data_IF_607680188432
#
_entry.id   IF_607680188432
#
_cell.length_a   1.000
_cell.length_b   1.000
_cell.length_c   1.000
_cell.angle_alpha   90.00
_cell.angle_beta   90.00
_cell.angle_gamma   90.00
#
_symmetry.space_group_name_H-M   'P 1'
#
loop_
_entity.id
_entity.type
_entity.pdbx_description
1 polymer ?
#
# COMPACT_ATOMS: atom_id res chain seq x y z
N UNK A 1 46.45 0.72 -47.48
CA UNK A 1 45.60 0.78 -48.01
C UNK A 1 44.70 1.56 -46.95
N UNK A 2 44.23 2.05 -46.40
CA UNK A 2 43.60 2.84 -45.60
C UNK A 2 42.37 3.02 -45.93
N UNK A 3 40.88 2.17 -45.52
CA UNK A 3 40.07 2.49 -45.95
C UNK A 3 38.92 3.39 -45.27
N UNK A 4 38.71 4.68 -45.83
CA UNK A 4 38.08 5.40 -45.13
C UNK A 4 36.72 5.57 -45.39
N UNK A 5 36.27 4.45 -44.53
CA UNK A 5 34.63 4.28 -44.39
C UNK A 5 33.88 5.68 -43.93
N UNK A 6 32.92 6.74 -44.82
CA UNK A 6 33.05 7.73 -44.30
C UNK A 6 31.56 7.29 -43.52
N UNK A 7 32.71 7.51 -42.29
CA UNK A 7 31.22 6.85 -41.04
C UNK A 7 30.31 8.09 -40.66
N UNK A 8 29.62 8.60 -41.50
CA UNK A 8 28.26 8.96 -41.24
C UNK A 8 27.45 8.33 -39.74
N UNK A 9 27.29 8.93 -38.87
CA UNK A 9 27.30 8.27 -37.63
C UNK A 9 25.48 7.64 -38.15
N UNK A 10 24.98 6.38 -37.85
CA UNK A 10 23.69 6.05 -37.92
C UNK A 10 23.21 6.64 -37.09
N UNK A 11 21.79 7.24 -37.18
CA UNK A 11 21.10 7.88 -36.51
C UNK A 11 20.21 7.10 -35.93
N UNK A 12 20.29 6.02 -36.11
CA UNK A 12 19.53 4.58 -35.44
C UNK A 12 20.27 4.32 -34.34
N UNK A 13 21.51 4.93 -34.02
CA UNK A 13 22.31 4.49 -32.98
C UNK A 13 22.14 5.57 -32.00
N UNK A 14 21.52 6.79 -32.08
CA UNK A 14 21.37 8.02 -31.48
C UNK A 14 20.29 7.35 -30.93
N UNK A 15 18.86 6.60 -31.42
CA UNK A 15 18.01 7.16 -30.99
C UNK A 15 17.57 5.95 -29.45
N UNK A 16 17.21 6.81 -28.19
CA UNK A 16 16.87 5.78 -27.14
C UNK A 16 14.87 5.68 -27.86
N UNK A 17 14.51 4.33 -27.38
CA UNK A 17 13.39 3.32 -27.34
C UNK A 17 12.59 3.84 -25.72
N UNK A 18 11.37 4.02 -25.95
CA UNK A 18 10.73 3.90 -25.46
C UNK A 18 10.59 2.09 -24.43
N UNK A 19 10.27 1.97 -23.37
CA UNK A 19 9.84 0.57 -22.85
C UNK A 19 9.16 0.06 -24.06
N UNK A 20 7.85 0.40 -24.43
CA UNK A 20 7.35 -0.26 -25.37
C UNK A 20 8.03 -0.80 -26.85
N UNK A 21 8.65 0.00 -27.34
CA UNK A 21 9.74 -0.35 -28.35
C UNK A 21 10.71 -0.98 -27.95
N UNK A 22 11.18 -1.21 -27.26
CA UNK A 22 12.22 -2.06 -26.15
C UNK A 22 11.89 -3.47 -26.32
N UNK A 23 10.50 -3.26 -25.08
CA UNK A 23 10.32 -4.91 -25.86
C UNK A 23 10.10 -5.50 -26.67
N UNK A 24 9.34 -5.05 -27.46
CA UNK A 24 8.86 -5.17 -28.65
C UNK A 24 10.66 -5.69 -29.65
N UNK A 25 11.51 -5.08 -29.50
CA UNK A 25 12.93 -5.11 -29.98
C UNK A 25 13.83 -6.06 -30.06
N UNK A 26 13.61 -6.08 -28.14
CA UNK A 26 14.27 -7.18 -27.28
C UNK A 26 13.69 -8.60 -27.20
N UNK A 27 12.30 -8.71 -27.68
CA UNK A 27 11.72 -9.90 -27.63
C UNK A 27 11.72 -10.85 -28.92
N UNK A 28 12.76 -9.52 -30.46
CA UNK A 28 13.10 -10.33 -31.19
C UNK A 28 14.20 -10.89 -31.33
N UNK A 29 15.19 -10.24 -30.70
CA UNK A 29 16.88 -10.61 -30.10
C UNK A 29 16.44 -11.44 -29.13
N UNK A 30 15.65 -11.94 -28.14
CA UNK A 30 15.52 -13.05 -27.59
C UNK A 30 14.91 -14.53 -28.19
N UNK A 31 14.18 -14.31 -29.15
CA UNK A 31 13.96 -15.33 -29.85
C UNK A 31 14.92 -15.75 -30.67
N UNK A 32 15.77 -14.40 -31.66
CA UNK A 32 16.91 -15.28 -32.07
C UNK A 32 17.64 -15.99 -31.43
N UNK A 33 17.84 -15.04 -30.12
CA UNK A 33 19.08 -15.68 -29.20
C UNK A 33 19.05 -17.25 -28.54
N UNK A 34 17.68 -17.61 -28.10
CA UNK A 34 16.83 -18.57 -28.19
C UNK A 34 16.76 -19.61 -28.89
N UNK A 35 16.61 -19.28 -30.21
CA UNK A 35 16.61 -20.32 -31.07
C UNK A 35 18.22 -21.00 -31.35
N UNK A 36 19.02 -20.28 -31.15
CA UNK A 36 20.64 -20.88 -31.27
C UNK A 36 21.32 -21.07 -30.21
N UNK A 37 20.79 -20.65 -29.13
CA UNK A 37 20.98 -20.99 -27.52
C UNK A 37 20.04 -21.20 -26.08
N UNK A 38 19.06 -22.31 -26.67
CA UNK A 38 18.16 -22.58 -25.93
C UNK A 38 18.16 -22.61 -24.05
N UNK A 39 19.32 -22.76 -23.85
CA UNK A 39 19.52 -22.82 -22.47
C UNK A 39 19.80 -21.21 -21.69
N UNK A 40 19.62 -20.15 -22.79
CA UNK A 40 19.87 -18.71 -21.92
C UNK A 40 18.44 -18.18 -22.05
N UNK A 41 17.43 -18.56 -22.30
CA UNK A 41 15.83 -18.06 -22.29
C UNK A 41 16.03 -17.36 -20.59
N UNK A 42 16.08 -18.06 -19.91
CA UNK A 42 16.02 -18.04 -18.02
C UNK A 42 16.56 -16.60 -18.23
N UNK A 43 18.08 -16.49 -18.48
CA UNK A 43 18.62 -15.14 -17.84
C UNK A 43 18.05 -14.20 -19.25
N UNK A 44 17.71 -14.45 -20.42
CA UNK A 44 16.94 -13.03 -20.91
C UNK A 44 15.49 -12.47 -20.45
N UNK A 45 14.76 -13.66 -20.30
CA UNK A 45 13.83 -13.07 -19.59
C UNK A 45 13.88 -12.47 -18.26
N UNK A 46 14.28 -12.91 -17.19
CA UNK A 46 14.77 -12.37 -16.07
C UNK A 46 15.37 -10.51 -16.61
N UNK A 47 16.42 -10.10 -17.75
CA UNK A 47 16.70 -9.45 -18.02
C UNK A 47 15.65 -7.87 -18.19
N UNK A 48 14.90 -8.75 -19.12
CA UNK A 48 13.92 -8.33 -19.80
C UNK A 48 12.64 -7.70 -18.49
N UNK A 49 12.77 -8.68 -17.35
CA UNK A 49 11.86 -8.16 -15.99
C UNK A 49 12.30 -6.73 -15.70
N UNK A 50 13.96 -6.84 -15.25
CA UNK A 50 14.74 -6.27 -14.86
C UNK A 50 14.78 -4.81 -15.78
N UNK A 51 15.07 -4.97 -16.73
CA UNK A 51 14.49 -3.62 -17.65
C UNK A 51 13.08 -2.76 -17.19
N UNK A 52 12.10 -3.71 -17.19
CA UNK A 52 10.60 -3.07 -17.04
C UNK A 52 10.43 -2.46 -15.52
N UNK A 53 11.46 -3.27 -14.68
CA UNK A 53 11.39 -2.82 -13.12
C UNK A 53 11.94 -1.06 -13.37
N UNK A 54 13.85 -0.99 -13.93
CA UNK A 54 14.09 0.20 -14.30
C UNK A 54 13.39 1.09 -14.41
N UNK A 55 12.43 0.66 -15.63
CA UNK A 55 11.59 1.83 -16.44
C UNK A 55 10.61 2.26 -15.77
N UNK A 56 10.12 1.79 -14.87
CA UNK A 56 9.08 2.19 -13.60
C UNK A 56 9.69 2.93 -12.75
N UNK A 57 10.61 2.44 -12.27
CA UNK A 57 11.66 3.53 -11.28
C UNK A 57 12.40 4.41 -12.01
N UNK A 58 13.16 4.64 -12.73
CA UNK A 58 14.22 5.53 -13.63
C UNK A 58 13.75 6.14 -14.61
N UNK A 59 12.36 5.86 -15.12
CA UNK A 59 11.61 6.12 -16.53
C UNK A 59 13.04 5.85 -17.60
N UNK A 60 13.43 6.67 -18.63
CA UNK A 60 13.84 6.43 -19.60
C UNK A 60 15.24 6.47 -19.26
N UNK A 61 15.56 6.16 -18.01
CA UNK A 61 16.88 5.42 -17.44
C UNK A 61 17.57 4.32 -17.72
N UNK A 62 16.62 3.33 -18.03
CA UNK A 62 16.18 1.90 -18.35
C UNK A 62 17.17 1.70 -19.69
N UNK A 63 17.20 2.73 -20.52
CA UNK A 63 17.71 2.34 -21.70
C UNK A 63 19.10 2.84 -22.09
N UNK A 64 20.15 3.66 -20.67
CA UNK A 64 20.85 3.99 -20.34
C UNK A 64 21.79 2.66 -19.77
N UNK A 65 20.78 2.26 -19.09
CA UNK A 65 21.28 0.85 -18.53
C UNK A 65 21.84 -0.06 -19.11
N UNK A 66 21.04 -0.92 -20.24
CA UNK A 66 20.42 -1.56 -21.34
C UNK A 66 21.96 -1.05 -22.35
N UNK A 67 22.40 -0.12 -22.36
CA UNK A 67 23.33 -0.01 -23.59
C UNK A 67 24.65 0.22 -22.72
N UNK A 68 25.11 0.51 -21.67
CA UNK A 68 25.83 0.49 -20.64
C UNK A 68 26.03 -1.20 -20.08
N UNK A 69 25.00 -2.04 -20.06
CA UNK A 69 24.99 -3.45 -19.29
C UNK A 69 25.63 -3.79 -20.78
N UNK A 70 25.06 -3.66 -21.97
CA UNK A 70 25.20 -4.81 -23.39
C UNK A 70 26.65 -4.10 -24.05
N UNK A 71 27.22 -2.84 -23.94
CA UNK A 71 28.17 -2.42 -24.13
C UNK A 71 29.42 -3.14 -23.44
N UNK A 72 29.14 -3.72 -21.65
CA UNK A 72 30.23 -4.09 -20.72
C UNK A 72 30.30 -5.84 -21.33
N UNK A 73 29.05 -6.04 -21.43
CA UNK A 73 28.68 -7.90 -21.92
C UNK A 73 29.63 -7.74 -23.52
N UNK A 74 29.86 -6.97 -24.22
CA UNK A 74 30.32 -6.99 -25.33
C UNK A 74 32.14 -7.08 -25.21
N UNK A 75 32.11 -6.29 -24.37
CA UNK A 75 33.92 -6.07 -24.31
C UNK A 75 34.21 -7.36 -23.32
N UNK A 76 33.94 -7.87 -22.48
CA UNK A 76 33.90 -8.66 -21.82
C UNK A 76 34.16 -10.24 -22.41
N UNK A 77 32.96 -10.47 -23.50
CA UNK A 77 33.28 -11.38 -24.04
C UNK A 77 33.83 -11.51 -25.38
N UNK A 78 34.46 -9.86 -25.93
CA UNK A 78 35.48 -9.69 -27.40
C UNK A 78 36.68 -10.06 -26.26
N UNK A 79 37.27 -9.34 -25.53
CA UNK A 79 38.78 -9.24 -24.74
C UNK A 79 38.95 -10.51 -23.76
N UNK A 80 37.94 -10.78 -23.21
CA UNK A 80 38.24 -11.92 -21.68
C UNK A 80 37.42 -13.44 -21.82
N UNK A 81 37.30 -13.59 -23.19
CA UNK A 81 36.02 -14.90 -23.67
C UNK A 81 34.87 -14.69 -22.29
N UNK A 82 34.43 -14.17 -21.38
CA UNK A 82 33.70 -14.28 -20.53
C UNK A 82 32.18 -13.96 -20.89
N UNK A 83 31.42 -14.94 -20.79
CA UNK A 83 30.11 -15.36 -20.82
C UNK A 83 29.19 -14.09 -19.88
N UNK A 84 28.64 -13.06 -19.95
CA UNK A 84 28.18 -12.79 -18.77
C UNK A 84 26.67 -13.08 -18.91
N UNK A 85 26.19 -13.81 -17.33
CA UNK A 85 24.84 -13.59 -17.24
C UNK A 85 24.00 -12.96 -16.86
N UNK A 86 22.72 -12.94 -17.73
CA UNK A 86 22.21 -11.70 -18.00
C UNK A 86 20.99 -11.60 -17.10
N UNK A 87 20.81 -12.77 -15.91
CA UNK A 87 19.86 -12.67 -15.11
C UNK A 87 20.34 -11.91 -13.79
N UNK A 88 21.57 -11.22 -14.07
CA UNK A 88 22.04 -10.64 -12.74
C UNK A 88 22.05 -9.36 -13.00
N UNK A 89 21.96 -8.32 -12.21
CA UNK A 89 21.57 -7.16 -11.87
C UNK A 89 22.83 -6.44 -11.72
N UNK A 90 23.08 -6.15 -12.71
CA UNK A 90 24.66 -4.82 -12.47
C UNK A 90 24.56 -3.66 -11.39
N UNK A 91 25.00 -4.03 -10.38
CA UNK A 91 24.81 -2.91 -9.15
C UNK A 91 25.34 -1.96 -9.66
N UNK A 92 26.80 -1.86 -9.98
CA UNK A 92 27.69 -0.62 -10.18
C UNK A 92 26.91 0.26 -11.63
N UNK A 93 26.05 -0.61 -12.53
CA UNK A 93 25.69 0.63 -13.54
C UNK A 93 24.20 0.73 -12.69
N UNK A 94 23.93 0.13 -11.95
CA UNK A 94 22.60 0.61 -11.15
C UNK A 94 22.87 2.07 -10.56
N UNK A 95 23.95 2.36 -9.70
CA UNK A 95 24.02 2.81 -8.73
C UNK A 95 24.40 4.16 -10.02
N UNK A 96 25.14 3.92 -11.15
CA UNK A 96 25.94 5.11 -12.01
C UNK A 96 24.17 5.81 -12.46
N UNK A 97 23.62 4.75 -13.29
CA UNK A 97 22.37 5.45 -13.56
C UNK A 97 21.58 5.80 -12.71
N UNK A 98 21.37 5.89 -10.88
CA UNK A 98 20.58 6.33 -10.32
C UNK A 98 20.89 7.47 -9.65
N UNK A 99 22.34 7.73 -9.78
CA UNK A 99 22.69 9.15 -9.00
C UNK A 99 22.17 10.35 -9.86
N UNK A 100 21.43 10.87 -8.94
CA UNK A 100 20.96 12.32 -8.96
C UNK A 100 19.49 12.13 -9.62
N UNK A 101 19.07 10.58 -9.35
CA UNK A 101 17.54 10.76 -10.38
C UNK A 101 16.53 10.26 -9.37
N UNK A 102 15.67 11.49 -9.54
CA UNK A 102 14.18 11.47 -8.72
C UNK A 102 13.64 9.78 -9.02
N UNK A 103 13.58 8.72 -7.93
CA UNK A 103 13.10 7.29 -8.42
C UNK A 103 11.48 8.06 -8.68
N UNK A 104 10.86 7.29 -9.24
CA UNK A 104 9.19 7.30 -9.67
C UNK A 104 8.52 6.57 -8.43
N UNK A 105 8.40 7.66 -7.34
CA UNK A 105 7.38 6.97 -6.14
C UNK A 105 5.81 7.95 -6.39
N UNK A 106 5.05 7.14 -5.69
CA UNK A 106 3.29 7.78 -5.23
C UNK A 106 3.81 8.63 -4.23
N UNK A 107 3.27 9.95 -4.37
CA UNK A 107 3.58 11.34 -4.00
C UNK A 107 2.78 11.19 -2.80
N UNK A 108 1.71 10.32 -2.65
CA UNK A 108 1.15 10.49 -1.63
C UNK A 108 1.51 9.29 -0.50
N UNK A 109 1.62 8.49 -0.80
CA UNK A 109 2.45 6.80 0.17
C UNK A 109 3.54 6.24 -0.15
N UNK A 110 4.51 6.86 -0.79
CA UNK A 110 5.73 6.86 -1.24
C UNK A 110 5.86 5.07 -1.84
N UNK A 111 4.96 4.47 -1.67
CA UNK A 111 5.40 3.23 -2.55
C UNK A 111 5.39 3.23 -3.95
N UNK A 112 6.28 2.01 -4.63
CA UNK A 112 6.85 2.51 -6.35
C UNK A 112 5.37 1.31 -7.04
N UNK A 113 4.98 1.17 -6.83
CA UNK A 113 3.72 -0.16 -7.71
C UNK A 113 2.67 0.97 -7.89
N UNK A 114 2.02 2.18 -7.86
CA UNK A 114 1.15 2.91 -8.61
C UNK A 114 1.67 4.22 -8.65
N UNK A 115 0.78 4.67 -9.55
CA UNK A 115 1.16 6.23 -9.55
C UNK A 115 0.28 6.86 -8.45
N UNK A 116 0.23 8.20 -7.96
CA UNK A 116 -0.76 9.21 -7.45
C UNK A 116 -2.05 8.81 -7.74
N UNK A 117 -2.38 8.63 -8.92
CA UNK A 117 -4.43 8.57 -9.60
C UNK A 117 -4.75 7.31 -9.28
N UNK A 118 -3.85 6.51 -9.14
CA UNK A 118 -4.17 4.85 -8.28
C UNK A 118 -4.23 4.81 -6.89
N UNK A 119 -3.27 5.56 -6.11
CA UNK A 119 -3.30 5.95 -4.83
C UNK A 119 -4.57 5.32 -4.22
N UNK A 120 -4.51 4.14 -3.33
CA UNK A 120 -5.61 3.62 -2.05
C UNK A 120 -5.78 4.81 -1.55
N UNK A 121 -4.50 5.82 -1.05
CA UNK A 121 -4.93 7.34 -0.07
C UNK A 121 -5.80 7.89 -0.58
N UNK A 122 -5.21 8.17 -2.13
CA UNK A 122 -6.14 9.12 -3.09
C UNK A 122 -7.50 9.32 -3.18
N UNK A 123 -8.23 8.01 -2.54
CA UNK A 123 -9.63 8.02 -2.16
C UNK A 123 -10.25 8.77 -0.90
N UNK A 124 -9.18 9.14 -0.04
CA UNK A 124 -9.52 9.63 1.13
C UNK A 124 -9.34 11.13 0.59
N UNK A 125 -8.97 12.04 -0.59
CA UNK A 125 -9.31 13.28 -1.08
C UNK A 125 -10.29 14.12 -1.66
N UNK A 126 -11.00 12.77 -1.70
CA UNK A 126 -11.85 13.32 -2.77
C UNK A 126 -13.76 13.50 -2.37
N UNK A 127 -13.26 13.03 -0.59
CA UNK A 127 -14.72 13.84 -0.09
C UNK A 127 -14.84 14.69 0.89
N UNK A 128 -14.50 15.65 -0.24
CA UNK A 128 -14.89 16.79 0.55
C UNK A 128 -15.30 17.84 -0.82
N UNK A 129 -16.48 17.30 -1.31
CA UNK A 129 -17.79 18.11 -1.80
C UNK A 129 -18.54 18.17 -0.44
N UNK A 130 -18.43 19.67 0.24
CA UNK A 130 -19.47 20.16 0.93
C UNK A 130 -20.97 19.81 0.82
N UNK A 131 -21.20 18.80 1.51
CA UNK A 131 -22.86 19.22 2.14
C UNK A 131 -22.55 19.90 3.11
N UNK A 132 -23.62 21.18 2.73
CA UNK A 132 -24.04 22.11 3.87
C UNK A 132 -23.86 21.64 4.96
N UNK A 133 -22.97 22.29 6.23
CA UNK A 133 -22.93 21.95 7.37
C UNK A 133 -24.33 22.15 8.03
N UNK A 134 -25.14 21.28 7.98
CA UNK A 134 -26.32 20.90 9.69
C UNK A 134 -25.13 20.96 10.38
N UNK A 135 -24.76 21.65 11.68
CA UNK A 135 -24.67 20.98 12.90
C UNK A 135 -25.79 20.31 13.58
N UNK A 136 -25.75 18.85 13.67
CA UNK A 136 -26.10 18.54 14.56
C UNK A 136 -25.53 17.17 15.42
N UNK A 137 -25.14 16.88 16.46
CA UNK A 137 -25.12 16.29 17.11
C UNK A 137 -25.83 14.44 17.00
N UNK A 138 -25.23 13.54 16.06
CA UNK A 138 -25.56 12.26 16.18
C UNK A 138 -24.74 10.93 15.89
N UNK A 139 -24.02 10.93 16.33
CA UNK A 139 -23.27 9.81 16.07
C UNK A 139 -23.69 8.55 15.76
N UNK A 140 -24.34 8.58 14.41
CA UNK A 140 -24.98 7.34 14.08
C UNK A 140 -25.15 7.49 12.65
N UNK A 141 -24.92 6.25 11.71
CA UNK A 141 -25.47 6.02 10.47
C UNK A 141 -26.66 6.60 9.92
N UNK A 142 -26.68 6.64 8.51
CA UNK A 142 -28.23 6.99 7.92
C UNK A 142 -29.64 6.32 8.11
N UNK A 143 -29.26 4.94 8.79
CA UNK A 143 -30.17 4.32 9.36
C UNK A 143 -30.17 4.83 11.42
N UNK A 144 -29.69 5.23 11.65
CA UNK A 144 -29.74 5.81 13.13
C UNK A 144 -28.81 4.66 13.98
N UNK A 145 -28.19 4.59 13.25
CA UNK A 145 -27.04 3.35 14.08
C UNK A 145 -25.82 3.78 14.44
N UNK A 146 -25.41 3.88 15.69
CA UNK A 146 -24.00 4.17 16.62
C UNK A 146 -22.86 3.99 15.51
N UNK A 147 -22.29 4.99 14.89
CA UNK A 147 -20.56 4.62 14.43
C UNK A 147 -19.68 4.41 15.11
N UNK A 148 -18.64 3.22 14.86
CA UNK A 148 -17.59 3.02 15.73
C UNK A 148 -16.56 3.34 14.77
N UNK A 149 -15.80 3.75 15.46
CA UNK A 149 -14.27 4.82 14.70
C UNK A 149 -13.35 3.67 15.78
N UNK A 150 -12.02 3.31 14.47
CA UNK A 150 -10.37 3.06 14.84
C UNK A 150 -9.62 3.38 13.96
N UNK A 151 -9.03 4.45 14.72
CA UNK A 151 -7.94 4.86 13.74
C UNK A 151 -8.11 5.86 12.83
N UNK A 152 -9.22 6.78 13.13
CA UNK A 152 -10.05 7.96 12.35
C UNK A 152 -10.86 7.27 11.55
N UNK A 153 -11.38 6.01 10.69
CA UNK A 153 -11.83 4.93 10.07
C UNK A 153 -12.76 4.54 11.05
N UNK A 154 -14.20 4.45 10.23
CA UNK A 154 -15.41 4.25 10.15
C UNK A 154 -15.48 2.50 10.27
N UNK A 155 -15.76 1.77 11.58
CA UNK A 155 -15.89 0.51 11.34
C UNK A 155 -17.41 -0.40 10.62
N UNK A 156 -17.33 -0.96 9.50
CA UNK A 156 -18.30 -1.57 8.98
C UNK A 156 -19.46 -2.18 9.88
N UNK A 157 -20.60 -1.16 10.27
CA UNK A 157 -21.82 -2.01 10.74
C UNK A 157 -22.44 -3.00 9.94
N UNK A 158 -21.94 -3.43 8.73
CA UNK A 158 -23.32 -4.01 8.10
C UNK A 158 -22.10 -5.41 8.43
N UNK A 159 -20.48 -5.38 8.46
CA UNK A 159 -20.06 -6.31 8.58
C UNK A 159 -19.99 -7.23 10.29
N UNK A 160 -20.32 -6.16 10.94
CA UNK A 160 -20.80 -6.61 12.52
C UNK A 160 -22.54 -6.82 12.58
N UNK A 161 -22.72 -7.29 11.76
CA UNK A 161 -24.00 -7.50 11.57
C UNK A 161 -24.42 -9.35 11.32
N UNK A 162 -25.54 -9.61 11.56
CA UNK A 162 -25.85 -10.85 11.34
C UNK A 162 -25.95 -11.22 9.70
N UNK A 163 -26.06 -10.17 9.05
CA UNK A 163 -25.84 -10.66 7.44
C UNK A 163 -24.93 -10.58 6.71
N UNK A 164 -23.80 -10.32 7.22
CA UNK A 164 -22.39 -9.50 7.42
C UNK A 164 -22.42 -8.75 6.44
N UNK A 165 -21.19 -8.50 5.87
CA UNK A 165 -20.95 -7.25 4.36
C UNK A 165 -21.26 -7.84 3.39
N UNK A 166 -21.97 -7.40 2.13
CA UNK A 166 -21.63 -8.23 1.22
C UNK A 166 -20.98 -7.35 -0.08
N UNK A 167 -20.08 -5.89 0.65
CA UNK A 167 -19.25 -5.29 -0.03
C UNK A 167 -18.11 -6.18 -0.29
N UNK A 168 -17.10 -7.48 -0.14
CA UNK A 168 -16.36 -8.16 0.37
C UNK A 168 -15.02 -7.30 -0.87
N UNK A 169 -13.79 -6.74 -0.36
CA UNK A 169 -12.95 -6.18 -1.03
C UNK A 169 -13.00 -4.42 -1.34
N UNK A 170 -14.71 -4.11 -1.47
CA UNK A 170 -14.83 -3.16 -1.61
C UNK A 170 -15.69 -1.77 -0.90
N UNK A 171 -15.55 -2.62 0.88
CA UNK A 171 -16.12 -1.86 1.50
C UNK A 171 -15.63 -0.68 2.14
N UNK A 172 -15.93 0.65 1.95
CA UNK A 172 -15.46 1.39 2.37
C UNK A 172 -14.70 1.77 3.60
N UNK A 173 -15.86 1.00 4.62
CA UNK A 173 -15.69 1.05 6.04
C UNK A 173 -14.63 -0.38 6.51
N UNK A 174 -14.07 -0.13 7.65
CA UNK A 174 -13.60 -1.38 8.15
C UNK A 174 -14.36 -2.54 8.72
N UNK A 175 -13.59 -3.63 8.02
CA UNK A 175 -14.27 -5.32 8.62
C UNK A 175 -13.87 -5.67 9.49
N UNK A 176 -13.85 -4.97 10.84
CA UNK A 176 -13.28 -5.40 11.84
C UNK A 176 -14.31 -5.77 12.81
N UNK A 177 -14.13 -6.59 13.71
CA UNK A 177 -14.52 -6.75 15.04
C UNK A 177 -14.58 -5.44 15.78
N UNK A 178 -16.05 -4.97 16.05
CA UNK A 178 -16.61 -3.61 16.85
C UNK A 178 -15.91 -4.30 18.71
N UNK A 179 -15.99 -5.56 18.94
CA UNK A 179 -15.51 -5.63 20.32
C UNK A 179 -13.80 -6.15 20.44
N UNK A 180 -14.03 -6.26 19.63
CA UNK A 180 -11.97 -7.17 20.30
C UNK A 180 -10.88 -6.49 19.10
N UNK A 181 -11.55 -5.80 18.04
CA UNK A 181 -10.75 -4.96 17.14
C UNK A 181 -9.72 -5.76 16.65
N UNK A 182 -9.99 -7.02 15.93
CA UNK A 182 -9.44 -7.94 15.21
C UNK A 182 -10.29 -7.73 14.05
N UNK A 183 -9.49 -8.16 12.55
CA UNK A 183 -9.72 -7.93 11.45
C UNK A 183 -10.87 -9.30 11.22
N UNK A 184 -10.24 -10.87 11.57
CA UNK A 184 -10.33 -12.15 11.42
C UNK A 184 -11.75 -12.43 11.12
N UNK A 185 -12.92 -11.62 12.40
CA UNK A 185 -14.25 -12.21 12.45
C UNK A 185 -14.81 -10.76 12.79
N UNK A 186 -16.38 -10.57 12.57
CA UNK A 186 -17.48 -10.25 12.74
C UNK A 186 -17.78 -9.79 14.54
N UNK A 187 -18.14 -9.09 14.89
CA UNK A 187 -18.79 -9.12 16.29
C UNK A 187 -19.95 -10.54 16.66
N UNK A 188 -20.33 -11.01 15.77
CA UNK A 188 -21.41 -12.15 15.48
C UNK A 188 -20.45 -13.72 15.66
N UNK A 189 -19.07 -13.56 15.23
CA UNK A 189 -18.27 -14.73 15.23
C UNK A 189 -17.30 -14.19 16.50
N UNK A 190 -17.32 -13.19 17.57
CA UNK A 190 -16.43 -12.63 18.54
C UNK A 190 -16.60 -13.72 19.28
N UNK A 191 -15.49 -14.46 19.87
CA UNK A 191 -14.98 -15.25 21.41
C UNK A 191 -15.25 -14.50 22.61
N UNK A 192 -14.86 -12.59 22.78
CA UNK A 192 -15.23 -11.54 23.69
C UNK A 192 -16.56 -11.31 24.11
N UNK A 193 -17.67 -11.86 23.61
CA UNK A 193 -18.75 -11.70 23.30
C UNK A 193 -19.49 -11.36 24.68
N UNK A 194 -19.04 -11.82 25.76
CA UNK A 194 -19.30 -11.67 27.05
C UNK A 194 -18.88 -10.51 27.76
N UNK A 195 -17.51 -9.74 27.80
CA UNK A 195 -17.29 -8.78 28.95
C UNK A 195 -17.52 -7.38 29.06
N UNK A 196 -18.29 -7.04 27.84
CA UNK A 196 -19.47 -5.41 28.24
C UNK A 196 -20.67 -5.13 28.65
N UNK A 197 -21.44 -6.57 29.49
CA UNK A 197 -22.59 -6.24 29.96
C UNK A 197 -22.47 -6.82 31.12
N UNK A 198 -21.63 -6.59 31.95
CA UNK A 198 -21.39 -7.50 33.18
C UNK A 198 -21.28 -5.77 34.11
N UNK A 199 -21.35 -4.43 33.55
CA UNK A 199 -21.39 -3.86 34.64
C UNK A 199 -22.45 -2.93 34.53
N UNK A 200 -23.26 -2.85 33.63
CA UNK A 200 -24.64 -2.13 33.69
C UNK A 200 -25.76 -2.97 34.32
N UNK A 201 -25.75 -4.41 34.50
CA UNK A 201 -26.46 -4.95 35.34
C UNK A 201 -26.16 -4.87 36.68
N UNK A 202 -25.13 -5.00 37.20
CA UNK A 202 -24.69 -4.69 38.78
C UNK A 202 -24.62 -3.10 39.22
N UNK A 203 -24.89 -2.38 38.61
CA UNK A 203 -25.51 -1.06 38.95
C UNK A 203 -26.53 -1.14 39.06
N UNK A 204 -27.48 -1.58 38.44
CA UNK A 204 -29.20 -1.79 38.56
C UNK A 204 -29.47 -2.53 40.06
N UNK A 205 -28.95 -3.71 40.17
CA UNK A 205 -28.91 -4.64 41.56
C UNK A 205 -29.02 -4.43 42.89
N UNK A 206 -27.90 -2.89 42.72
CA UNK A 206 -27.68 -2.51 43.74
C UNK A 206 -28.90 -0.89 44.22
N UNK A 207 -29.32 -0.71 43.04
CA UNK A 207 -30.22 0.48 43.35
C UNK A 207 -31.94 0.33 43.47
N UNK A 208 -32.29 -1.21 43.66
CA UNK A 208 -33.62 -1.35 43.87
C UNK A 208 -33.46 -1.99 44.90
N UNK A 209 -32.54 -2.18 46.27
CA UNK A 209 -32.42 -2.97 47.81
C UNK A 209 -32.83 -1.71 48.93
N UNK A 210 -32.48 -0.34 48.77
CA UNK A 210 -32.26 0.60 49.59
C UNK A 210 -32.89 1.88 49.76
N UNK A 211 -34.38 1.50 49.29
CA UNK A 211 -35.65 2.79 48.93
C UNK A 211 -37.12 2.22 49.55
N UNK A 212 -36.93 1.31 50.40
CA UNK A 212 -38.37 1.24 51.42
C UNK A 212 -37.35 1.41 52.59
N UNK A 213 -37.03 2.37 53.46
CA UNK A 213 -37.02 2.68 54.72
C UNK A 213 -36.89 4.03 54.84
N UNK A 214 -37.73 4.74 55.56
CA UNK A 214 -37.44 5.68 56.80
C UNK A 214 -37.69 7.49 55.88
N UNK A 215 -38.99 7.73 55.76
CA UNK A 215 -38.97 9.45 56.31
C UNK A 215 -38.49 9.56 57.91
N UNK A 216 -38.21 10.44 58.05
CA UNK A 216 -37.64 11.17 59.36
C UNK A 216 -37.00 12.23 59.66
N UNK A 217 -37.43 13.21 59.79
CA UNK A 217 -36.73 14.73 59.62
C UNK A 217 -35.68 15.03 60.80
N UNK A 218 -35.14 16.14 61.00
CA UNK A 218 -33.67 16.59 61.13
C UNK A 218 -33.26 16.66 62.72
N UNK A 219 -32.72 16.17 63.48
CA UNK A 219 -32.13 17.41 64.73
C UNK A 219 -30.67 17.69 64.33
N UNK A 220 -30.18 19.12 64.05
CA UNK A 220 -28.92 20.05 64.25
C UNK A 220 -28.58 19.44 66.00
N UNK A 221 -27.19 19.75 66.15
CA UNK A 221 -26.27 20.58 66.86
C UNK A 221 -24.89 20.28 66.74
N UNK A 222 -23.96 21.08 66.91
CA UNK A 222 -22.32 21.08 67.86
C UNK A 222 -20.97 20.30 67.28
N UNK A 223 -20.31 20.14 67.84
CA UNK A 223 -19.20 21.53 67.79
C UNK A 223 -17.66 20.91 68.30
N UNK A 224 -16.81 21.39 67.61
CA UNK A 224 -15.42 21.36 68.42
C UNK A 224 -14.92 19.88 68.26
N UNK A 225 -13.43 19.99 68.25
CA UNK A 225 -12.17 20.49 68.11
C UNK A 225 -11.09 19.63 68.51
N UNK A 226 -9.81 20.43 68.06
CA UNK A 226 -8.58 20.14 68.37
C UNK A 226 -7.69 18.45 68.31
N UNK A 227 -6.72 18.89 67.18
CA UNK A 227 -5.27 18.45 67.77
C UNK A 227 -5.41 16.86 68.39
N UNK A 228 -3.99 16.03 67.94
CA UNK A 228 -2.89 16.40 68.37
C UNK A 228 -2.08 14.76 67.25
#
# INVERSE_FOLDING_TARGET
MEINVGNKPDPRLNRQLTIQEFIKAFGKFKRVMTSAFPGRRFELDAFEEDIIEISNFYGQKFYDYHKLFSAKASTLLQEKQIKVDWSKRDRDLMILIGAGVEINICKLCHMVDHDKKFCPLQLSEKSVSTPHLTENSGNSDIRGRKGFYHNGKEICNNFNSMSGCHKDGRCLFLHMCSNCRNYDHSVTACHRQSSHNDSEKNRKNHAFKNTVAKTGTPASKHSFGSEK
#
